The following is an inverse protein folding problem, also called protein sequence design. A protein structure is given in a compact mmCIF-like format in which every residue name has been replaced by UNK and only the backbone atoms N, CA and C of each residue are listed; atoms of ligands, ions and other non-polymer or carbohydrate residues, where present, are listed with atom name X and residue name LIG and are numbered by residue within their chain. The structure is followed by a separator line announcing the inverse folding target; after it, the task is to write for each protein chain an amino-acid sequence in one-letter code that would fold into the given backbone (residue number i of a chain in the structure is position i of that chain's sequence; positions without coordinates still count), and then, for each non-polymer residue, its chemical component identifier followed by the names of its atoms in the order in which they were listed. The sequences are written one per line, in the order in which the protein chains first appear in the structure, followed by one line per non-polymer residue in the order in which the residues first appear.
data_IF_392751202099
#
_entry.id   IF_392751202099
#
_cell.length_a   1.000
_cell.length_b   1.000
_cell.length_c   1.000
_cell.angle_alpha   90.00
_cell.angle_beta   90.00
_cell.angle_gamma   90.00
#
_symmetry.space_group_name_H-M   'P 1'
#
loop_
_entity.id
_entity.type
_entity.pdbx_description
1 polymer ?
#
# COMPACT_ATOMS: atom_id res chain seq x y z
N UNK A 1 -4.66 9.94 71.39
CA UNK A 1 -4.45 11.43 70.86
C UNK A 1 -5.15 11.17 69.15
N UNK A 2 -6.39 11.75 69.20
CA UNK A 2 -7.03 12.43 68.15
C UNK A 2 -7.72 10.92 67.06
N UNK A 3 -8.89 10.72 67.43
CA UNK A 3 -9.27 10.55 66.68
C UNK A 3 -10.91 11.06 65.71
N UNK A 4 -11.18 11.29 64.10
CA UNK A 4 -12.14 11.24 63.46
C UNK A 4 -13.65 11.53 63.91
N UNK A 5 -14.43 12.44 63.16
CA UNK A 5 -15.90 12.14 63.31
C UNK A 5 -16.53 13.48 63.70
N UNK A 6 -17.47 14.27 63.55
CA UNK A 6 -18.28 13.79 62.13
C UNK A 6 -19.75 15.32 61.99
N UNK A 7 -20.42 15.41 61.01
CA UNK A 7 -21.80 15.79 61.09
C UNK A 7 -22.33 17.09 61.09
N UNK A 8 -23.50 17.70 59.97
CA UNK A 8 -24.24 18.39 60.09
C UNK A 8 -24.63 19.78 60.09
N UNK A 9 -25.05 20.03 59.32
CA UNK A 9 -26.01 21.01 58.72
C UNK A 9 -27.45 21.14 59.14
N UNK A 10 -27.21 22.82 58.36
CA UNK A 10 -28.63 23.27 58.29
C UNK A 10 -28.94 23.98 57.17
N UNK A 11 -29.94 23.91 56.61
CA UNK A 11 -30.89 24.10 55.56
C UNK A 11 -31.90 25.31 55.83
N UNK A 12 -32.46 25.58 54.52
CA UNK A 12 -33.45 26.48 54.60
C UNK A 12 -33.73 27.73 54.39
N UNK A 13 -34.19 28.40 53.56
CA UNK A 13 -35.47 28.61 52.57
C UNK A 13 -35.65 30.08 52.45
N UNK A 14 -36.48 30.79 50.95
CA UNK A 14 -37.50 30.98 50.38
C UNK A 14 -37.07 31.51 49.21
N UNK A 15 -38.13 30.89 48.67
CA UNK A 15 -38.37 31.10 47.27
C UNK A 15 -39.21 32.20 46.97
N UNK A 16 -39.67 33.13 45.72
CA UNK A 16 -40.69 32.77 45.08
C UNK A 16 -40.56 34.25 44.05
N UNK A 17 -40.58 34.30 42.50
CA UNK A 17 -41.01 34.65 41.42
C UNK A 17 -40.84 36.28 41.51
N UNK A 18 -40.79 36.81 40.14
CA UNK A 18 -41.09 36.66 38.63
C UNK A 18 -40.98 37.97 37.71
N UNK A 19 -40.03 37.86 36.63
CA UNK A 19 -40.58 37.65 35.18
C UNK A 19 -39.56 37.51 34.39
N UNK A 20 -38.78 37.01 33.56
CA UNK A 20 -38.91 37.36 32.33
C UNK A 20 -38.52 38.35 31.24
N UNK A 21 -37.97 38.14 31.07
CA UNK A 21 -37.62 38.98 29.33
C UNK A 21 -36.28 37.96 28.62
N UNK A 22 -37.57 36.72 28.36
CA UNK A 22 -36.63 36.16 26.62
C UNK A 22 -36.78 36.59 25.75
N UNK A 23 -35.27 36.82 24.93
CA UNK A 23 -34.95 37.62 23.65
C UNK A 23 -34.75 35.66 23.23
N UNK A 24 -35.59 35.43 22.58
CA UNK A 24 -34.69 33.02 22.34
C UNK A 24 -33.56 33.34 21.69
N UNK A 25 -32.48 32.45 22.80
CA UNK A 25 -31.40 32.33 21.75
C UNK A 25 -31.40 30.48 22.48
N UNK A 26 -31.67 29.52 21.17
CA UNK A 26 -31.75 27.77 21.76
C UNK A 26 -30.29 28.07 22.07
N UNK A 27 -30.29 26.83 23.43
CA UNK A 27 -29.19 26.71 23.67
C UNK A 27 -28.84 25.13 22.95
N UNK A 28 -29.16 25.00 21.90
CA UNK A 28 -29.00 23.59 20.96
C UNK A 28 -28.12 24.43 19.73
N UNK A 29 -28.29 25.77 19.69
CA UNK A 29 -27.72 26.07 18.09
C UNK A 29 -26.26 25.96 18.31
N UNK A 30 -25.90 24.95 17.32
CA UNK A 30 -24.04 24.91 17.29
C UNK A 30 -23.28 26.17 16.99
N UNK A 31 -22.81 26.91 17.34
CA UNK A 31 -21.59 27.88 17.20
C UNK A 31 -21.52 27.67 15.49
N UNK A 32 -21.74 29.03 15.00
CA UNK A 32 -21.50 28.66 13.04
C UNK A 32 -19.70 28.51 13.03
N UNK A 33 -18.72 28.54 14.02
CA UNK A 33 -17.31 28.29 14.29
C UNK A 33 -17.19 27.07 14.71
N UNK A 34 -17.55 26.05 14.67
CA UNK A 34 -17.08 24.82 15.38
C UNK A 34 -17.23 23.76 14.22
N UNK A 35 -18.23 24.09 13.13
CA UNK A 35 -18.34 22.61 12.45
C UNK A 35 -17.51 22.49 10.91
N UNK A 36 -16.96 23.45 10.50
CA UNK A 36 -16.08 23.60 9.67
C UNK A 36 -14.72 23.40 9.57
N UNK A 37 -13.75 22.73 10.74
CA UNK A 37 -12.27 22.21 10.53
C UNK A 37 -12.40 20.83 11.07
N UNK A 38 -13.55 20.17 10.89
CA UNK A 38 -13.45 18.98 11.14
C UNK A 38 -12.83 17.63 10.44
N UNK A 39 -13.04 17.63 9.00
CA UNK A 39 -12.22 16.73 8.05
C UNK A 39 -11.04 16.93 8.44
N UNK A 40 -9.89 15.80 8.83
CA UNK A 40 -8.66 16.02 8.20
C UNK A 40 -8.47 16.08 6.45
N UNK A 41 -8.19 16.75 6.57
CA UNK A 41 -7.91 17.14 4.75
C UNK A 41 -6.71 16.14 4.22
N UNK A 42 -7.60 15.26 3.98
CA UNK A 42 -6.25 14.92 2.97
C UNK A 42 -5.88 15.21 1.99
N UNK A 43 -4.64 15.27 1.57
CA UNK A 43 -3.68 15.49 0.87
C UNK A 43 -3.28 14.28 -0.20
N UNK A 44 -2.75 14.72 -1.49
CA UNK A 44 -1.83 13.67 -2.46
C UNK A 44 -0.67 13.27 -2.18
N UNK A 45 -0.88 11.93 -2.33
CA UNK A 45 1.00 11.28 -1.78
C UNK A 45 1.85 12.00 -2.62
N UNK A 46 2.75 11.88 -0.86
CA UNK A 46 4.18 12.34 -1.34
C UNK A 46 3.85 14.37 -2.09
N UNK A 47 3.28 14.70 -1.34
CA UNK A 47 2.97 16.09 -2.33
C UNK A 47 4.53 16.80 -1.20
N UNK A 48 5.62 17.44 -2.00
CA UNK A 48 6.18 18.55 -1.62
C UNK A 48 5.95 18.97 0.32
N UNK A 49 6.33 18.96 1.33
CA UNK A 49 6.34 19.74 2.62
C UNK A 49 7.53 20.43 2.55
N UNK A 50 7.16 21.64 3.27
CA UNK A 50 7.97 22.73 3.55
C UNK A 50 9.35 22.53 4.30
N UNK A 51 10.94 22.83 3.88
CA UNK A 51 11.77 22.78 5.03
C UNK A 51 11.94 22.75 6.77
N UNK A 52 10.48 23.95 6.61
CA UNK A 52 10.04 24.26 7.63
C UNK A 52 8.98 23.81 8.84
N UNK A 53 8.25 23.14 7.60
CA UNK A 53 7.28 22.10 8.50
C UNK A 53 8.03 20.82 8.80
N UNK A 54 8.56 20.33 7.62
CA UNK A 54 9.07 19.10 7.95
C UNK A 54 9.47 18.51 8.96
N UNK A 55 10.48 19.18 10.12
CA UNK A 55 10.72 18.67 11.48
C UNK A 55 9.85 18.58 12.41
N UNK A 56 8.45 19.12 12.17
CA UNK A 56 7.62 19.26 13.32
C UNK A 56 6.34 18.48 12.46
N UNK A 57 6.16 17.49 11.65
CA UNK A 57 5.18 16.98 11.03
C UNK A 57 5.37 15.38 11.02
N UNK A 58 4.63 14.70 10.97
CA UNK A 58 4.33 13.32 10.59
C UNK A 58 3.26 12.89 9.85
N UNK A 59 3.93 12.35 8.52
CA UNK A 59 2.64 11.97 7.68
C UNK A 59 2.81 10.56 7.99
N UNK A 60 1.14 10.54 7.77
CA UNK A 60 0.17 9.50 7.94
C UNK A 60 -0.38 9.31 6.49
N UNK A 61 0.45 8.18 5.88
CA UNK A 61 0.15 7.91 4.29
C UNK A 61 -0.47 5.78 4.60
N UNK A 62 -1.98 5.91 4.04
CA UNK A 62 -2.54 5.20 3.80
C UNK A 62 -2.74 4.71 2.80
N UNK A 63 -1.73 3.54 2.52
CA UNK A 63 -1.96 2.76 1.02
C UNK A 63 -3.04 1.82 1.11
N UNK A 64 -3.66 1.69 -0.03
CA UNK A 64 -5.11 0.57 -0.03
C UNK A 64 -4.60 -0.55 -1.36
N UNK A 65 -5.23 -1.02 -1.43
CA UNK A 65 -5.61 -1.71 -3.27
C UNK A 65 -6.18 -1.35 -3.89
N UNK A 66 -6.71 -0.19 -3.27
CA UNK A 66 -7.77 0.55 -4.45
C UNK A 66 -7.32 0.85 -5.56
N UNK A 67 -8.35 0.81 -6.37
CA UNK A 67 -8.22 1.19 -8.16
C UNK A 67 -7.28 2.80 -8.24
N UNK A 68 -6.05 2.71 -8.83
CA UNK A 68 -5.25 3.63 -8.81
C UNK A 68 -6.41 4.86 -10.15
N UNK A 69 -6.75 5.64 -9.10
CA UNK A 69 -7.62 7.05 -10.17
C UNK A 69 -6.38 8.03 -10.13
N UNK A 70 -6.76 8.84 -11.20
CA UNK A 70 -6.23 10.11 -11.46
C UNK A 70 -6.93 11.24 -10.74
N UNK A 71 -6.17 12.18 -10.02
CA UNK A 71 -7.34 12.68 -9.21
C UNK A 71 -8.14 13.81 -10.08
N UNK A 72 -8.08 13.45 -11.60
CA UNK A 72 -8.95 14.36 -12.34
C UNK A 72 -10.54 13.84 -12.74
N UNK A 73 -10.06 12.19 -12.23
CA UNK A 73 -11.31 11.42 -12.87
C UNK A 73 -12.35 10.85 -11.47
N UNK A 74 -11.98 11.80 -10.32
CA UNK A 74 -12.73 11.56 -9.13
C UNK A 74 -13.70 12.38 -9.00
N UNK A 75 -14.08 13.46 -10.31
CA UNK A 75 -15.01 13.99 -10.03
C UNK A 75 -16.25 13.86 -11.32
N UNK A 76 -15.73 12.67 -12.19
CA UNK A 76 -16.91 12.32 -13.36
C UNK A 76 -17.38 10.87 -13.22
N UNK A 77 -16.92 10.11 -12.18
CA UNK A 77 -17.49 8.62 -12.46
C UNK A 77 -18.46 8.15 -11.22
N UNK A 78 -18.80 9.22 -10.89
CA UNK A 78 -19.85 8.68 -9.49
C UNK A 78 -21.48 9.53 -9.90
N UNK A 79 -21.21 9.81 -10.77
CA UNK A 79 -22.30 10.49 -11.06
C UNK A 79 -22.90 9.99 -12.01
N UNK A 80 -22.93 8.45 -12.53
CA UNK A 80 -23.44 7.98 -13.62
C UNK A 80 -24.23 6.68 -13.61
N UNK A 81 -23.34 5.69 -12.56
CA UNK A 81 -24.00 4.42 -12.16
C UNK A 81 -24.67 3.64 -10.72
N UNK A 82 -25.38 4.48 -10.51
CA UNK A 82 -25.93 4.14 -8.71
C UNK A 82 -27.31 5.37 -9.09
N UNK A 83 -28.33 5.54 -9.80
CA UNK A 83 -29.81 5.96 -10.04
C UNK A 83 -30.78 5.22 -8.35
N UNK A 84 -29.94 4.33 -7.83
CA UNK A 84 -30.86 3.54 -6.99
C UNK A 84 -30.78 3.75 -5.30
N UNK A 85 -31.26 4.36 -4.98
CA UNK A 85 -31.40 4.53 -3.61
C UNK A 85 -30.01 4.78 -2.26
N UNK A 86 -29.74 6.25 -2.32
CA UNK A 86 -28.80 7.13 -1.73
C UNK A 86 -29.94 7.26 -1.03
N UNK A 87 -30.09 7.12 0.27
CA UNK A 87 -30.86 7.90 1.48
C UNK A 87 -30.06 9.44 1.63
N UNK A 88 -31.19 10.30 1.79
CA UNK A 88 -29.99 11.98 2.57
C UNK A 88 -29.36 12.10 3.44
N UNK A 89 -28.22 11.19 3.96
CA UNK A 89 -27.62 10.81 4.85
C UNK A 89 -26.24 10.89 5.02
N UNK A 90 -26.21 10.99 3.34
CA UNK A 90 -24.33 10.70 3.09
C UNK A 90 -24.21 12.09 2.44
N UNK A 91 -24.47 12.68 2.72
CA UNK A 91 -24.10 14.50 1.94
C UNK A 91 -23.81 15.68 2.69
N UNK A 92 -23.07 15.00 4.38
CA UNK A 92 -22.18 16.33 4.62
C UNK A 92 -20.95 15.25 5.29
N UNK A 93 -20.17 15.81 4.43
CA UNK A 93 -18.69 15.79 4.53
C UNK A 93 -17.28 15.35 3.26
N UNK A 94 -18.44 14.84 2.20
CA UNK A 94 -17.25 14.03 0.93
C UNK A 94 -16.38 15.30 0.66
N UNK A 95 -15.24 15.65 0.94
CA UNK A 95 -14.73 16.12 0.45
C UNK A 95 -14.04 15.56 -1.45
N UNK A 96 -14.57 16.18 -2.40
CA UNK A 96 -14.67 15.32 -3.89
C UNK A 96 -13.56 14.90 -3.87
N UNK A 97 -14.08 13.68 -4.48
CA UNK A 97 -12.51 12.80 -5.20
C UNK A 97 -12.32 12.20 -4.33
N UNK A 98 -12.27 11.75 -2.53
CA UNK A 98 -11.27 10.69 -2.01
C UNK A 98 -12.60 9.93 -1.43
N UNK A 99 -12.63 8.48 -2.28
CA UNK A 99 -13.46 7.52 -1.85
C UNK A 99 -12.89 5.56 -1.76
N UNK A 100 -11.83 5.95 -1.04
CA UNK A 100 -11.10 4.43 -1.09
C UNK A 100 -12.22 3.96 -0.04
N UNK A 101 -12.09 2.44 0.20
CA UNK A 101 -12.80 0.99 0.70
C UNK A 101 -12.65 1.46 2.46
N UNK A 102 -11.76 1.76 2.89
CA UNK A 102 -10.91 2.03 4.17
C UNK A 102 -11.28 3.51 4.74
N UNK A 103 -11.11 4.51 4.13
CA UNK A 103 -10.56 5.51 4.31
C UNK A 103 -11.53 6.95 4.92
N UNK A 104 -12.98 6.98 5.34
CA UNK A 104 -13.54 6.47 6.42
C UNK A 104 -13.87 6.19 7.58
N UNK A 105 -13.83 4.67 7.60
CA UNK A 105 -13.52 4.37 8.84
C UNK A 105 -12.00 4.69 9.50
N UNK A 106 -10.92 5.15 8.96
CA UNK A 106 -9.95 5.51 9.00
C UNK A 106 -9.68 7.04 9.70
N UNK A 107 -10.66 7.61 8.75
CA UNK A 107 -10.61 9.28 9.26
C UNK A 107 -11.73 8.97 10.64
N UNK A 108 -12.36 8.12 10.82
CA UNK A 108 -13.30 8.35 12.49
C UNK A 108 -12.16 8.15 13.26
N UNK A 109 -10.99 7.03 13.13
CA UNK A 109 -9.81 6.71 13.95
C UNK A 109 -8.82 7.42 14.23
N UNK A 110 -8.71 8.77 13.28
CA UNK A 110 -8.05 9.83 12.38
C UNK A 110 -8.54 10.80 14.20
N UNK A 111 -9.62 11.41 13.59
CA UNK A 111 -10.79 12.40 14.10
C UNK A 111 -10.61 11.68 15.83
N UNK A 112 -10.71 10.62 16.56
CA UNK A 112 -10.74 10.58 18.10
C UNK A 112 -9.30 10.79 18.34
N UNK A 113 -8.48 10.11 17.60
CA UNK A 113 -6.92 10.57 17.89
C UNK A 113 -6.63 11.83 18.02
N UNK A 114 -7.33 12.86 17.24
CA UNK A 114 -6.75 13.94 17.19
C UNK A 114 -7.84 14.89 18.69
N UNK A 115 -8.70 14.25 18.80
CA UNK A 115 -9.56 14.58 20.39
C UNK A 115 -9.07 14.20 21.63
N UNK A 116 -7.93 12.99 21.18
CA UNK A 116 -7.34 12.70 23.20
C UNK A 116 -6.48 13.91 22.91
N UNK A 117 -5.50 13.39 21.72
CA UNK A 117 -4.32 13.91 21.32
C UNK A 117 -4.14 15.65 21.11
N UNK A 118 -4.82 16.51 21.48
CA UNK A 118 -4.62 17.60 20.99
C UNK A 118 -3.45 18.38 20.10
N UNK A 119 -2.64 18.45 21.30
CA UNK A 119 -1.01 18.42 20.59
C UNK A 119 -0.56 18.29 19.04
N UNK A 120 -1.04 16.78 18.86
CA UNK A 120 -1.13 16.83 17.12
C UNK A 120 -1.46 17.27 16.32
N UNK A 121 -2.35 18.12 16.46
CA UNK A 121 -3.79 18.73 15.93
C UNK A 121 -3.06 19.33 14.39
N UNK A 122 -1.80 20.20 14.35
CA UNK A 122 -1.18 20.60 13.76
C UNK A 122 0.13 20.09 12.80
N UNK A 123 0.23 18.64 13.27
CA UNK A 123 1.70 18.22 13.38
C UNK A 123 1.23 16.90 12.26
N UNK A 124 0.29 16.25 12.10
CA UNK A 124 -0.22 15.24 11.18
C UNK A 124 -0.77 15.65 9.93
N UNK A 125 -0.04 15.22 8.61
CA UNK A 125 -0.67 15.20 7.70
C UNK A 125 -1.59 13.92 7.14
N UNK A 126 -2.35 13.73 7.13
CA UNK A 126 -2.92 12.54 6.01
C UNK A 126 -2.69 12.75 4.60
N UNK A 127 -2.34 11.38 4.17
CA UNK A 127 -2.31 11.39 2.43
C UNK A 127 -3.13 9.99 2.58
N UNK A 128 -3.38 9.81 0.97
CA UNK A 128 -4.06 8.34 0.82
C UNK A 128 -3.57 7.93 -0.91
N UNK A 129 -2.70 6.71 -0.72
CA UNK A 129 -2.06 6.34 -1.56
C UNK A 129 -3.21 5.23 -2.14
N UNK A 130 -3.97 5.52 -3.49
CA UNK A 130 -4.58 3.81 -4.13
C UNK A 130 -3.70 3.17 -5.12
N UNK A 131 -3.31 2.09 -4.93
CA UNK A 131 -2.08 1.36 -5.36
C UNK A 131 -2.24 -0.27 -5.56
N UNK A 132 -3.53 -0.60 -6.07
CA UNK A 132 -3.93 -1.54 -6.62
C UNK A 132 -3.83 -1.68 -7.46
N UNK A 133 -4.54 -2.75 -8.61
CA UNK A 133 -4.68 -3.01 -9.93
C UNK A 133 -5.18 -1.98 -11.00
N UNK A 134 -5.13 -1.32 -11.57
CA UNK A 134 -6.04 -0.44 -12.51
C UNK A 134 -6.74 -1.38 -13.39
N UNK A 135 -7.99 -1.45 -14.13
CA UNK A 135 -8.80 -1.85 -15.06
C UNK A 135 -8.50 -2.48 -16.10
N UNK A 136 -7.31 -1.87 -16.73
CA UNK A 136 -6.62 -1.99 -17.99
C UNK A 136 -6.07 -2.98 -17.58
N UNK A 137 -5.81 -3.83 -16.24
CA UNK A 137 -4.60 -4.93 -16.24
C UNK A 137 -5.55 -6.17 -15.55
N UNK A 138 -6.93 -5.65 -14.91
CA UNK A 138 -7.74 -6.89 -14.78
C UNK A 138 -8.95 -7.06 -15.38
N UNK A 139 -8.58 -7.06 -16.92
CA UNK A 139 -9.56 -7.63 -17.53
C UNK A 139 -10.86 -6.21 -17.79
N UNK A 140 -10.86 -5.27 -17.45
CA UNK A 140 -12.08 -4.46 -16.86
C UNK A 140 -12.75 -4.25 -16.01
N UNK A 141 -12.21 -5.24 -14.94
CA UNK A 141 -13.35 -5.71 -13.52
C UNK A 141 -12.64 -5.14 -12.46
N UNK A 142 -13.62 -4.29 -12.06
CA UNK A 142 -13.15 -3.97 -10.66
C UNK A 142 -12.37 -4.83 -9.57
N UNK A 143 -11.02 -4.50 -9.65
CA UNK A 143 -10.03 -5.73 -9.35
C UNK A 143 -9.52 -5.84 -7.96
N UNK A 144 -9.93 -4.93 -7.14
CA UNK A 144 -9.25 -4.97 -5.79
C UNK A 144 -9.90 -5.67 -4.13
N UNK A 145 -10.47 -6.88 -4.78
CA UNK A 145 -11.38 -8.04 -3.66
C UNK A 145 -10.21 -9.23 -3.95
N UNK A 146 -9.85 -9.60 -2.46
CA UNK A 146 -10.26 -9.08 -1.15
C UNK A 146 -9.48 -7.84 -1.28
N UNK A 147 -10.00 -6.75 -0.43
CA UNK A 147 -9.17 -5.56 -0.25
C UNK A 147 -7.92 -5.87 0.84
N UNK A 148 -7.18 -4.48 0.72
CA UNK A 148 -5.99 -4.77 1.74
C UNK A 148 -5.64 -2.71 1.73
N UNK A 149 -4.98 -3.11 2.95
CA UNK A 149 -4.64 -1.83 3.68
C UNK A 149 -3.51 -1.73 4.73
N UNK A 150 -2.23 -0.42 4.08
CA UNK A 150 -1.21 -0.58 4.57
C UNK A 150 -0.97 0.74 4.94
N UNK A 151 -0.91 1.16 6.26
CA UNK A 151 -0.22 2.17 6.63
C UNK A 151 1.32 2.84 7.47
N UNK A 152 1.68 3.71 6.82
CA UNK A 152 2.99 4.12 6.63
C UNK A 152 2.86 5.54 7.52
N UNK A 153 3.94 5.53 8.86
CA UNK A 153 4.07 6.78 9.97
C UNK A 153 5.71 7.62 9.21
N UNK A 154 5.69 8.46 8.66
CA UNK A 154 6.73 8.95 8.05
C UNK A 154 7.20 10.51 8.81
N UNK A 155 8.42 10.53 8.91
CA UNK A 155 8.42 11.99 8.95
C UNK A 155 8.12 13.11 8.15
N UNK A 156 8.60 14.51 8.32
CA UNK A 156 8.11 15.09 7.03
C UNK A 156 9.43 15.27 6.16
N UNK A 157 10.03 14.51 5.65
CA UNK A 157 11.12 14.03 5.04
C UNK A 157 11.14 12.82 4.43
N UNK A 158 9.83 11.90 4.44
CA UNK A 158 9.09 11.08 3.95
C UNK A 158 10.28 9.58 4.20
N UNK A 159 10.97 9.65 5.51
CA UNK A 159 11.55 8.40 6.21
C UNK A 159 10.61 7.59 7.23
N UNK A 160 10.61 6.48 6.93
CA UNK A 160 10.05 5.55 7.73
C UNK A 160 9.76 5.75 9.60
N UNK A 161 9.36 5.82 9.88
CA UNK A 161 8.88 6.15 11.42
C UNK A 161 8.99 4.86 11.83
N UNK A 162 7.52 4.32 11.00
CA UNK A 162 6.78 3.02 11.98
C UNK A 162 5.45 2.68 10.84
N UNK A 163 5.01 1.36 10.80
CA UNK A 163 4.38 0.57 9.58
C UNK A 163 3.57 0.10 10.45
N UNK A 164 2.32 -0.58 9.69
CA UNK A 164 1.59 -1.44 10.27
C UNK A 164 0.62 -2.00 8.50
N UNK A 165 0.05 -3.39 9.06
CA UNK A 165 -0.87 -3.96 8.00
C UNK A 165 -2.34 -3.61 8.31
N UNK A 166 -3.26 -3.49 7.75
CA UNK A 166 -4.59 -3.68 8.31
C UNK A 166 -4.99 -1.71 8.43
N UNK A 167 -6.17 -2.15 8.66
CA UNK A 167 -7.32 -0.25 8.96
C UNK A 167 -7.06 -0.66 10.59
N UNK A 168 -6.52 0.56 11.41
CA UNK A 168 -6.63 0.53 12.41
C UNK A 168 -7.46 1.19 13.42
N UNK A 169 -7.66 0.82 14.24
CA UNK A 169 -8.41 1.79 15.32
C UNK A 169 -8.04 2.85 15.94
N UNK A 170 -8.43 3.95 16.35
CA UNK A 170 -8.16 5.20 17.25
C UNK A 170 -6.98 4.80 18.29
N UNK A 171 -6.63 3.78 19.23
CA UNK A 171 -6.18 2.81 20.04
C UNK A 171 -4.43 2.70 19.16
N UNK A 172 -4.90 1.32 18.58
CA UNK A 172 -4.04 1.20 17.35
C UNK A 172 -3.02 2.64 16.81
N UNK A 173 -3.86 3.31 16.18
CA UNK A 173 -3.51 4.65 15.21
C UNK A 173 -2.88 5.75 16.39
N UNK A 174 -2.92 5.93 17.77
CA UNK A 174 -2.31 6.42 18.49
C UNK A 174 -1.05 5.80 19.23
N UNK A 175 -1.15 4.41 19.54
CA UNK A 175 -0.33 3.66 19.48
C UNK A 175 1.31 3.94 18.54
N UNK A 176 0.72 4.13 17.21
CA UNK A 176 1.52 3.42 16.41
C UNK A 176 2.47 4.81 16.00
N UNK A 177 1.69 5.65 16.76
CA UNK A 177 2.02 7.68 15.92
C UNK A 177 3.23 7.80 17.43
N UNK A 178 2.64 7.30 18.85
CA UNK A 178 3.69 7.66 19.83
C UNK A 178 4.64 6.49 19.66
N UNK A 179 4.43 5.63 19.18
CA UNK A 179 6.22 4.90 18.80
C UNK A 179 6.90 5.40 17.39
N UNK A 180 6.03 6.04 16.53
CA UNK A 180 7.01 6.76 14.85
C UNK A 180 7.41 8.02 16.39
N UNK A 181 7.04 8.80 17.17
CA UNK A 181 7.62 9.80 17.92
C UNK A 181 8.41 9.65 18.67
N UNK A 182 8.77 8.19 19.22
CA UNK A 182 9.77 7.77 19.88
C UNK A 182 10.89 7.30 19.13
N UNK A 183 10.70 6.80 17.97
CA UNK A 183 11.32 6.34 16.91
C UNK A 183 12.26 7.95 16.42
N UNK A 184 11.58 8.79 16.46
CA UNK A 184 12.36 10.30 16.16
C UNK A 184 13.21 10.77 17.52
N UNK A 185 12.92 10.83 18.50
CA UNK A 185 13.32 11.14 19.77
C UNK A 185 15.03 10.33 19.46
N UNK A 186 14.53 8.98 19.96
CA UNK A 186 15.67 8.08 19.20
C UNK A 186 16.74 8.15 18.51
N UNK A 187 15.85 8.44 17.19
CA UNK A 187 17.19 8.54 16.00
C UNK A 187 18.07 10.46 15.98
N UNK A 188 16.89 11.17 16.94
CA UNK A 188 17.63 12.51 17.46
C UNK A 188 18.86 12.63 18.27
N UNK A 189 18.86 11.45 18.98
CA UNK A 189 19.91 11.19 20.26
C UNK A 189 21.16 10.25 19.13
N UNK A 190 21.15 9.24 18.81
CA UNK A 190 21.65 8.98 17.87
C UNK A 190 23.18 9.68 16.68
N UNK A 191 24.09 9.99 17.24
CA UNK A 191 24.62 10.94 16.09
C UNK A 191 25.77 9.55 15.46
N UNK A 192 26.20 8.64 15.67
CA UNK A 192 27.21 8.19 15.73
C UNK A 192 26.84 6.27 14.92
N UNK A 193 25.82 5.70 15.08
CA UNK A 193 25.85 4.49 14.75
C UNK A 193 24.36 3.47 14.16
N UNK A 194 24.17 3.80 13.15
CA UNK A 194 23.01 2.89 12.59
C UNK A 194 22.65 1.42 13.62
N UNK A 195 23.39 0.97 13.89
CA UNK A 195 23.43 -0.45 14.34
C UNK A 195 22.63 -0.49 16.13
N UNK A 196 23.05 0.61 16.90
CA UNK A 196 22.43 0.60 17.97
C UNK A 196 21.33 1.22 17.95
N UNK A 197 20.88 1.77 17.31
CA UNK A 197 19.36 1.96 16.83
C UNK A 197 18.37 0.79 16.29
N UNK A 198 19.22 0.29 15.55
CA UNK A 198 18.30 -1.04 15.23
C UNK A 198 18.40 -2.12 16.29
N UNK A 199 19.47 -2.35 17.62
CA UNK A 199 19.55 -2.98 18.85
C UNK A 199 18.25 -2.06 19.17
N UNK A 200 18.08 -0.90 19.46
CA UNK A 200 17.05 -0.86 20.60
C UNK A 200 16.03 -0.64 20.05
N UNK A 201 15.41 -0.44 19.11
CA UNK A 201 14.33 -0.51 18.34
C UNK A 201 13.97 -2.58 18.55
N UNK A 202 14.56 -3.04 17.83
CA UNK A 202 14.75 -4.57 18.26
C UNK A 202 14.25 -4.67 19.32
N UNK A 203 15.01 -4.76 20.73
CA UNK A 203 14.58 -4.77 21.97
C UNK A 203 13.31 -4.20 22.58
N UNK A 204 12.71 -2.64 21.75
CA UNK A 204 11.31 -2.64 22.04
C UNK A 204 10.26 -3.57 21.38
N UNK A 205 10.56 -3.70 19.85
CA UNK A 205 9.70 -4.79 19.37
C UNK A 205 9.62 -6.62 19.72
N UNK A 206 10.43 -6.75 20.69
CA UNK A 206 10.91 -7.80 21.30
C UNK A 206 9.59 -7.97 22.36
N UNK A 207 9.54 -7.24 23.58
CA UNK A 207 8.55 -6.81 24.43
C UNK A 207 6.82 -6.95 23.81
N UNK A 208 6.92 -6.58 22.33
CA UNK A 208 5.37 -6.23 21.89
C UNK A 208 4.79 -7.84 20.92
N UNK A 209 6.54 -8.77 20.29
CA UNK A 209 5.94 -9.50 19.72
C UNK A 209 5.83 -10.90 20.56
N UNK A 210 4.85 -11.78 19.96
CA UNK A 210 5.29 -13.49 21.20
C UNK A 210 6.76 -14.06 20.84
N UNK A 211 6.66 -15.16 21.74
CA UNK A 211 7.82 -15.35 21.87
C UNK A 211 8.77 -16.13 21.17
N UNK A 212 7.78 -16.49 19.66
CA UNK A 212 7.95 -17.43 18.65
C UNK A 212 8.68 -16.09 17.58
N UNK A 213 8.10 -15.02 17.22
CA UNK A 213 8.03 -14.01 16.41
C UNK A 213 9.71 -13.14 17.18
N UNK A 214 9.54 -13.02 18.61
CA UNK A 214 10.82 -12.54 19.37
C UNK A 214 12.38 -13.28 18.52
N UNK A 215 12.12 -14.47 19.08
CA UNK A 215 13.17 -15.92 18.45
C UNK A 215 13.88 -15.39 16.96
N UNK A 216 12.79 -15.22 16.11
CA UNK A 216 13.50 -14.71 14.78
C UNK A 216 14.08 -13.34 14.85
N UNK A 217 12.75 -12.11 15.54
CA UNK A 217 14.06 -11.03 15.84
C UNK A 217 15.22 -11.39 15.99
N UNK A 218 15.12 -11.61 17.30
CA UNK A 218 16.63 -11.78 17.44
C UNK A 218 17.85 -12.46 16.99
N UNK A 219 17.29 -13.57 16.60
CA UNK A 219 18.10 -14.30 15.00
C UNK A 219 18.80 -13.43 14.28
N UNK A 220 17.67 -12.50 13.94
CA UNK A 220 17.53 -11.37 12.44
C UNK A 220 18.93 -10.42 12.72
N UNK A 221 18.35 -9.95 13.80
CA UNK A 221 19.33 -8.46 14.32
C UNK A 221 21.18 -9.31 14.55
N UNK A 222 21.25 -10.44 14.94
CA UNK A 222 22.62 -11.33 14.83
C UNK A 222 22.98 -11.51 13.71
N UNK A 223 22.37 -11.64 12.51
CA UNK A 223 22.96 -11.67 10.99
C UNK A 223 23.23 -10.73 10.31
N UNK A 224 22.28 -9.24 10.85
CA UNK A 224 22.36 -8.12 10.21
C UNK A 224 23.62 -7.83 9.70
N UNK A 225 24.86 -7.57 10.90
CA UNK A 225 26.59 -7.32 10.79
C UNK A 225 27.04 -8.14 9.45
N UNK A 226 26.58 -9.10 9.21
CA UNK A 226 27.43 -10.10 8.38
C UNK A 226 26.40 -9.51 6.67
N UNK A 227 25.11 -8.94 6.65
CA UNK A 227 24.09 -9.53 5.17
C UNK A 227 23.95 -8.16 4.65
N UNK A 228 24.11 -6.87 5.73
CA UNK A 228 23.82 -5.42 5.29
C UNK A 228 23.65 -5.17 3.47
N UNK A 229 22.59 -5.40 2.96
CA UNK A 229 22.77 -4.57 1.92
C UNK A 229 22.70 -3.09 1.93
N UNK A 230 23.20 -2.36 1.31
CA UNK A 230 23.26 -1.22 0.87
C UNK A 230 22.30 -0.57 0.34
N UNK A 231 21.27 -1.31 -0.60
CA UNK A 231 20.10 -1.13 -1.10
C UNK A 231 19.09 -1.29 -0.72
N UNK A 232 18.17 -0.16 -0.39
CA UNK A 232 16.79 -1.02 0.50
C UNK A 232 16.33 -1.51 0.05
N UNK A 233 15.85 -1.48 -1.29
CA UNK A 233 14.76 -2.69 -1.54
C UNK A 233 15.33 -4.01 -1.88
N UNK A 234 16.63 -4.53 -1.83
CA UNK A 234 17.10 -5.41 -1.80
C UNK A 234 17.29 -6.14 -0.47
N UNK A 235 17.07 -5.27 0.75
CA UNK A 235 16.63 -5.29 2.15
C UNK A 235 15.53 -5.24 2.42
N UNK A 236 14.76 -4.86 2.16
CA UNK A 236 13.29 -5.18 2.26
C UNK A 236 12.92 -6.52 1.77
N UNK A 237 13.41 -6.96 0.49
CA UNK A 237 12.99 -7.63 0.23
C UNK A 237 13.58 -9.26 0.69
N UNK A 238 14.54 -9.29 1.20
CA UNK A 238 15.39 -9.84 2.23
C UNK A 238 14.70 -10.70 3.36
N UNK A 239 14.54 -9.02 4.58
CA UNK A 239 13.10 -8.96 5.22
C UNK A 239 12.09 -9.62 5.03
N UNK A 240 11.37 -9.42 3.97
CA UNK A 240 10.31 -9.90 3.27
C UNK A 240 10.34 -11.20 3.43
N UNK A 241 11.07 -12.22 2.61
CA UNK A 241 10.98 -13.11 2.26
C UNK A 241 11.65 -14.02 3.64
N UNK A 242 12.13 -13.61 4.30
CA UNK A 242 12.73 -14.47 5.72
C UNK A 242 11.31 -14.40 6.76
N UNK A 243 10.63 -13.27 6.80
CA UNK A 243 9.70 -13.08 7.57
C UNK A 243 8.47 -13.74 7.18
N UNK A 244 7.77 -14.06 6.00
CA UNK A 244 6.84 -13.93 5.07
C UNK A 244 6.64 -15.63 5.04
N UNK A 245 7.73 -16.44 5.10
CA UNK A 245 7.62 -17.66 5.19
C UNK A 245 7.19 -17.99 6.74
N UNK A 246 7.56 -17.33 7.68
CA UNK A 246 7.18 -17.30 9.12
C UNK A 246 6.00 -17.08 9.92
N UNK A 247 5.41 -15.62 9.19
CA UNK A 247 4.16 -15.03 9.11
C UNK A 247 2.95 -16.46 8.86
N UNK A 248 3.12 -16.87 6.95
CA UNK A 248 2.45 -17.61 6.69
C UNK A 248 1.88 -19.24 7.35
N UNK A 249 3.32 -19.66 8.49
CA UNK A 249 3.21 -20.91 9.21
C UNK A 249 2.64 -20.45 10.41
N UNK A 250 2.56 -19.11 10.50
CA UNK A 250 1.69 -18.48 11.87
C UNK A 250 0.14 -18.71 11.73
N UNK A 251 -0.05 -17.66 10.67
CA UNK A 251 -1.21 -17.49 10.17
C UNK A 251 -2.27 -18.82 9.90
N UNK A 252 -1.45 -20.08 9.77
CA UNK A 252 -2.23 -21.14 9.28
C UNK A 252 -2.04 -21.80 10.62
N UNK A 253 -1.69 -21.77 11.72
CA UNK A 253 -1.66 -22.06 13.25
C UNK A 253 -2.51 -21.19 13.48
N UNK A 254 -2.96 -19.99 13.71
CA UNK A 254 -4.14 -19.22 14.44
C UNK A 254 -5.34 -18.87 13.59
N UNK A 255 -5.44 -19.78 12.36
CA UNK A 255 -6.75 -19.36 11.68
C UNK A 255 -7.42 -20.20 11.16
N UNK A 256 -6.44 -21.60 10.95
CA UNK A 256 -6.65 -22.84 10.16
C UNK A 256 -6.63 -22.91 8.37
N UNK A 257 -5.69 -22.06 8.03
CA UNK A 257 -5.65 -22.33 6.69
C UNK A 257 -4.66 -22.96 6.24
N UNK A 258 -4.99 -23.85 4.73
CA UNK A 258 -4.47 -24.89 4.40
C UNK A 258 -4.18 -24.95 3.31
N UNK A 259 -5.26 -24.42 2.57
CA UNK A 259 -5.46 -24.62 0.68
C UNK A 259 -4.99 -22.93 -0.19
N UNK A 260 -4.64 -23.35 -1.15
CA UNK A 260 -4.78 -22.07 -1.79
C UNK A 260 -6.07 -21.57 -2.03
N UNK A 261 -7.00 -22.00 -2.23
CA UNK A 261 -8.30 -21.16 -1.65
C UNK A 261 -8.67 -20.59 -0.59
N UNK A 262 -7.52 -20.53 0.69
CA UNK A 262 -7.65 -19.69 1.60
C UNK A 262 -6.99 -18.56 1.39
N UNK A 263 -6.55 -17.92 0.37
CA UNK A 263 -5.38 -16.71 0.06
C UNK A 263 -6.67 -15.55 0.09
N UNK A 264 -7.98 -15.64 -0.18
CA UNK A 264 -9.08 -14.50 -0.25
C UNK A 264 -9.06 -14.41 1.38
N UNK A 265 -9.03 -15.61 2.03
CA UNK A 265 -9.55 -15.17 3.73
C UNK A 265 -8.28 -15.06 4.43
N UNK A 266 -7.39 -15.11 4.10
CA UNK A 266 -6.07 -14.98 4.68
C UNK A 266 -6.09 -13.06 4.17
N UNK A 267 -6.29 -12.70 3.04
CA UNK A 267 -6.61 -11.44 3.08
C UNK A 267 -7.43 -10.67 3.80
N UNK A 268 -8.47 -11.19 3.79
CA UNK A 268 -9.99 -10.78 4.87
C UNK A 268 -9.41 -10.41 6.20
N UNK A 269 -8.31 -11.63 6.75
CA UNK A 269 -8.09 -11.20 7.72
C UNK A 269 -7.13 -10.00 7.98
N UNK A 270 -6.02 -10.00 6.85
CA UNK A 270 -5.22 -8.66 6.86
C UNK A 270 -5.77 -7.66 7.10
N UNK A 271 -7.07 -7.42 6.71
CA UNK A 271 -7.96 -6.08 6.71
C UNK A 271 -7.95 -5.66 8.61
N UNK A 272 -7.74 -6.84 9.21
CA UNK A 272 -7.28 -6.70 10.98
C UNK A 272 -5.60 -6.36 10.94
N UNK A 273 -5.58 -5.15 11.85
CA UNK A 273 -3.89 -5.68 12.51
C UNK A 273 -3.55 -6.09 13.34
N UNK A 274 -3.97 -7.09 14.06
CA UNK A 274 -3.59 -7.99 14.46
C UNK A 274 -3.22 -9.53 13.89
N UNK A 275 -3.75 -9.48 12.62
CA UNK A 275 -3.00 -10.31 11.81
C UNK A 275 -1.74 -10.64 11.40
N UNK A 276 -1.18 -9.06 11.12
CA UNK A 276 0.25 -8.97 10.71
C UNK A 276 0.94 -8.18 11.59
N UNK A 277 0.28 -7.58 12.92
CA UNK A 277 0.77 -6.44 14.07
C UNK A 277 2.41 -7.18 14.15
N UNK A 278 2.63 -8.68 14.38
CA UNK A 278 3.94 -9.60 14.62
C UNK A 278 4.77 -9.01 13.35
N UNK A 279 4.63 -9.57 12.24
CA UNK A 279 4.97 -9.31 11.28
C UNK A 279 5.96 -7.66 11.09
N UNK A 280 4.82 -6.99 11.23
CA UNK A 280 5.06 -5.27 10.94
C UNK A 280 6.15 -5.13 12.09
N UNK A 281 5.89 -5.34 13.24
CA UNK A 281 6.83 -5.43 14.82
C UNK A 281 8.11 -5.59 14.54
N UNK A 282 7.89 -6.89 13.83
CA UNK A 282 9.62 -7.21 13.46
C UNK A 282 10.02 -6.70 12.39
N UNK A 283 9.82 -6.20 11.59
CA UNK A 283 10.48 -5.66 9.91
C UNK A 283 10.75 -3.96 10.35
N UNK A 284 9.97 -3.35 11.50
CA UNK A 284 10.08 -1.83 12.01
C UNK A 284 11.76 -1.62 11.91
N UNK A 285 12.66 -2.42 13.14
CA UNK A 285 13.84 -2.17 13.47
C UNK A 285 14.89 -2.75 12.30
N UNK A 286 14.51 -2.47 11.24
CA UNK A 286 15.39 -2.74 10.10
C UNK A 286 14.90 -1.93 9.11
N UNK A 287 14.00 -1.37 9.34
CA UNK A 287 13.19 -0.34 7.60
C UNK A 287 12.90 0.96 8.27
N UNK A 288 13.12 1.40 9.45
CA UNK A 288 12.95 2.95 9.68
C UNK A 288 14.09 3.15 9.68
N UNK A 289 13.75 4.57 8.68
CA UNK A 289 14.82 5.59 8.65
C UNK A 289 14.84 5.50 6.63
N UNK A 290 14.37 4.51 6.51
CA UNK A 290 14.33 4.65 4.63
C UNK A 290 13.57 5.22 4.32
N UNK A 291 13.67 5.92 2.57
CA UNK A 291 12.96 6.97 2.38
C UNK A 291 11.84 5.94 0.92
N UNK A 292 10.78 6.54 1.85
CA UNK A 292 9.22 5.98 1.30
C UNK A 292 9.60 5.92 -0.39
N UNK A 293 9.51 7.32 -0.69
CA UNK A 293 9.02 7.55 -1.91
C UNK A 293 9.84 6.92 -2.73
N UNK A 294 11.23 5.96 -2.54
CA UNK A 294 11.67 4.91 -3.39
C UNK A 294 11.49 3.88 -3.04
N UNK A 295 10.83 3.42 -1.94
CA UNK A 295 10.71 1.93 -1.30
C UNK A 295 9.48 1.65 -1.18
N UNK A 296 8.61 2.09 -0.55
CA UNK A 296 7.10 1.82 -0.73
C UNK A 296 6.52 0.55 -1.69
N UNK A 297 7.11 0.93 -3.09
CA UNK A 297 6.79 -0.25 -3.47
C UNK A 297 7.11 -1.59 -3.83
N UNK A 298 8.09 -1.67 -3.12
CA UNK A 298 8.68 -3.03 -2.23
C UNK A 298 8.16 -3.47 -1.26
N UNK A 299 7.79 -2.44 -0.33
CA UNK A 299 7.13 -2.47 0.88
C UNK A 299 5.61 -3.34 0.92
N UNK A 300 4.56 -2.57 0.03
CA UNK A 300 3.51 -2.83 -0.79
C UNK A 300 3.34 -4.25 -1.12
N UNK A 301 4.47 -4.33 -2.28
CA UNK A 301 4.51 -5.56 -3.09
C UNK A 301 4.51 -7.08 -2.12
N UNK A 302 5.76 -6.68 -1.03
CA UNK A 302 5.64 -7.87 -0.34
C UNK A 302 4.39 -8.14 0.77
N UNK A 303 3.34 -7.48 0.68
CA UNK A 303 1.71 -7.62 1.21
C UNK A 303 1.06 -8.07 0.32
N UNK A 304 1.10 -7.57 -0.87
CA UNK A 304 -0.07 -7.32 -2.24
C UNK A 304 0.59 -8.70 -2.77
N UNK A 305 1.56 -9.46 -2.81
CA UNK A 305 1.91 -10.34 -3.80
C UNK A 305 2.23 -9.55 -5.38
N UNK A 306 2.19 -8.48 -5.73
CA UNK A 306 2.29 -7.94 -7.18
C UNK A 306 3.08 -6.48 -7.06
N UNK A 307 3.33 -6.05 -8.04
CA UNK A 307 3.85 -4.82 -7.98
C UNK A 307 2.74 -3.73 -7.89
N UNK A 308 2.59 -2.88 -7.43
CA UNK A 308 1.55 -1.42 -6.93
C UNK A 308 1.60 -0.74 -8.04
N UNK A 309 0.43 -0.18 -8.44
CA UNK A 309 0.72 0.66 -9.46
C UNK A 309 0.24 2.11 -9.46
N UNK A 310 0.51 3.20 -9.90
CA UNK A 310 -0.30 4.45 -9.58
C UNK A 310 -0.51 5.56 -10.78
N UNK A 311 -1.50 6.04 -10.43
CA UNK A 311 -2.29 6.66 -11.21
C UNK A 311 -1.91 8.35 -11.78
N UNK A 312 -0.88 8.36 -11.04
CA UNK A 312 -0.08 10.30 -11.06
C UNK A 312 1.59 9.68 -11.63
N UNK A 313 1.49 8.84 -11.89
CA UNK A 313 3.42 8.68 -12.75
C UNK A 313 2.89 8.37 -14.10
N UNK A 314 3.10 9.82 -14.61
CA UNK A 314 3.19 9.61 -15.88
C UNK A 314 4.07 9.50 -17.09
N UNK A 315 4.70 8.00 -17.01
CA UNK A 315 6.07 8.25 -17.84
C UNK A 315 6.07 6.88 -18.65
N UNK A 316 6.10 6.76 -20.01
CA UNK A 316 6.67 5.80 -20.56
C UNK A 316 6.86 6.01 -22.54
N UNK A 317 7.81 6.55 -23.06
CA UNK A 317 8.27 6.97 -24.20
C UNK A 317 8.02 5.67 -24.71
N UNK A 318 7.79 4.43 -24.05
CA UNK A 318 7.19 3.67 -24.95
C UNK A 318 6.13 3.53 -25.23
N UNK A 319 4.93 4.60 -23.98
CA UNK A 319 3.98 4.68 -24.83
C UNK A 319 3.11 5.30 -25.92
N UNK A 320 4.19 6.47 -26.43
CA UNK A 320 4.17 7.31 -27.86
C UNK A 320 5.20 6.33 -28.43
N UNK A 321 6.25 5.58 -28.58
CA UNK A 321 6.82 4.85 -29.35
C UNK A 321 5.42 3.82 -30.10
N UNK A 322 4.90 3.09 -29.10
CA UNK A 322 3.77 1.89 -29.92
C UNK A 322 2.14 2.64 -30.44
N UNK A 323 2.56 3.68 -29.70
CA UNK A 323 1.60 4.77 -30.60
C UNK A 323 1.89 5.33 -31.61
N UNK A 324 3.05 5.86 -32.24
CA UNK A 324 3.38 6.41 -33.49
C UNK A 324 3.63 4.92 -34.74
N UNK A 325 4.06 4.22 -34.15
CA UNK A 325 3.77 2.97 -35.04
C UNK A 325 3.23 1.19 -35.39
N UNK A 326 1.72 1.71 -34.58
CA UNK A 326 0.79 0.81 -34.56
C UNK A 326 0.44 -0.12 -35.47
N UNK A 327 1.15 0.25 -36.83
CA UNK A 327 1.07 -0.80 -38.10
C UNK A 327 1.88 -1.40 -38.80
N UNK A 328 2.98 -0.91 -38.43
CA UNK A 328 4.30 -1.82 -39.01
C UNK A 328 4.81 -2.61 -38.70
N UNK A 329 4.96 -2.94 -36.97
CA UNK A 329 6.05 -3.77 -35.85
C UNK A 329 5.08 -4.29 -35.05
N UNK A 330 5.92 -5.54 -34.16
CA UNK A 330 5.22 -6.35 -33.39
C UNK A 330 5.69 -5.99 -32.12
N UNK A 331 4.88 -5.64 -31.17
CA UNK A 331 6.31 -5.37 -29.61
C UNK A 331 5.76 -6.16 -28.95
N UNK A 332 6.94 -5.99 -28.23
CA UNK A 332 7.06 -7.44 -27.14
C UNK A 332 7.54 -6.97 -25.72
N UNK A 333 6.94 -6.86 -25.12
CA UNK A 333 6.99 -6.29 -23.58
C UNK A 333 7.51 -7.61 -22.52
N UNK A 334 8.48 -7.49 -22.15
CA UNK A 334 8.74 -8.48 -20.92
C UNK A 334 9.10 -7.95 -19.85
N UNK A 335 7.91 -8.85 -19.03
CA UNK A 335 7.05 -8.27 -17.38
C UNK A 335 8.07 -8.39 -16.88
N UNK A 336 8.42 -6.87 -15.99
CA UNK A 336 9.18 -7.77 -14.57
C UNK A 336 8.58 -8.48 -14.12
N UNK A 337 9.15 -9.52 -13.44
CA UNK A 337 8.46 -10.37 -11.94
C UNK A 337 8.48 -9.23 -10.69
N UNK A 338 7.48 -9.66 -9.69
CA UNK A 338 7.80 -9.17 -8.50
C UNK A 338 8.87 -9.51 -7.52
N UNK A 339 9.68 -8.75 -6.81
CA UNK A 339 10.63 -8.96 -6.28
C UNK A 339 11.29 -10.32 -5.73
N UNK A 340 9.92 -10.82 -5.21
CA UNK A 340 9.82 -12.38 -4.36
C UNK A 340 10.22 -13.49 -4.93
N UNK A 341 10.33 -13.19 -6.63
CA UNK A 341 10.96 -14.09 -7.22
C UNK A 341 11.70 -13.49 -8.97
N UNK A 342 12.19 -12.33 -8.22
CA UNK A 342 13.17 -11.84 -9.13
C UNK A 342 14.51 -12.28 -9.56
N UNK A 343 15.12 -12.64 -8.42
CA UNK A 343 16.40 -13.65 -8.28
C UNK A 343 16.13 -14.71 -9.01
N UNK A 344 15.10 -15.40 -9.77
CA UNK A 344 14.73 -16.62 -10.58
C UNK A 344 15.09 -16.10 -11.71
N UNK A 345 16.30 -16.50 -12.75
CA UNK A 345 16.42 -15.83 -13.74
C UNK A 345 15.22 -16.18 -14.64
N UNK A 346 15.25 -14.98 -15.68
CA UNK A 346 14.04 -15.36 -16.89
C UNK A 346 14.74 -15.00 -18.21
N UNK A 347 14.71 -15.87 -19.27
CA UNK A 347 14.66 -17.25 -19.50
C UNK A 347 15.77 -18.19 -18.15
N UNK A 348 15.06 -19.26 -18.31
CA UNK A 348 15.42 -20.27 -17.19
C UNK A 348 16.64 -21.17 -17.87
N UNK A 349 17.72 -20.87 -17.14
CA UNK A 349 19.29 -21.01 -17.93
C UNK A 349 19.02 -22.55 -18.11
N UNK A 350 20.05 -22.86 -19.23
CA UNK A 350 20.14 -23.93 -20.12
C UNK A 350 20.69 -25.24 -19.49
N UNK A 351 20.95 -25.01 -18.07
CA UNK A 351 22.20 -26.17 -17.00
C UNK A 351 21.19 -27.23 -16.78
N UNK A 352 19.72 -27.12 -17.26
CA UNK A 352 19.02 -28.29 -17.32
C UNK A 352 19.23 -29.03 -18.27
N UNK A 353 18.49 -30.73 -17.83
CA UNK A 353 18.11 -31.51 -19.03
C UNK A 353 16.39 -31.35 -19.79
N UNK A 354 16.16 -30.46 -18.92
CA UNK A 354 14.63 -30.72 -19.20
C UNK A 354 14.05 -29.88 -20.69
N UNK A 355 13.66 -30.45 -21.42
CA UNK A 355 13.43 -30.01 -23.16
C UNK A 355 12.56 -28.67 -23.32
N UNK A 356 11.84 -28.62 -22.18
CA UNK A 356 11.09 -27.41 -22.44
C UNK A 356 11.81 -25.87 -22.10
N UNK A 357 12.44 -26.19 -21.30
CA UNK A 357 13.81 -24.73 -21.47
C UNK A 357 14.68 -24.83 -22.42
N UNK A 358 14.73 -25.56 -23.30
CA UNK A 358 15.09 -25.51 -24.46
C UNK A 358 14.72 -24.04 -25.46
N UNK A 359 13.48 -24.78 -25.05
CA UNK A 359 12.06 -24.05 -26.18
C UNK A 359 12.00 -22.71 -25.35
N UNK A 360 12.02 -22.59 -24.34
CA UNK A 360 11.60 -21.04 -23.35
C UNK A 360 12.55 -20.36 -23.91
N UNK A 361 14.06 -20.55 -23.96
CA UNK A 361 15.31 -20.06 -24.62
C UNK A 361 14.93 -19.73 -26.00
N UNK A 362 14.23 -20.81 -26.99
CA UNK A 362 14.26 -19.91 -27.87
C UNK A 362 12.86 -19.06 -28.08
N UNK A 363 11.87 -19.41 -27.60
CA UNK A 363 11.60 -18.07 -27.32
C UNK A 363 11.97 -16.93 -27.11
N UNK A 364 12.42 -16.41 -25.98
CA UNK A 364 12.98 -15.61 -26.00
C UNK A 364 13.80 -15.05 -26.79
N UNK A 365 14.69 -15.63 -27.39
CA UNK A 365 15.77 -14.98 -28.63
C UNK A 365 14.76 -14.54 -29.64
N UNK A 366 13.80 -15.19 -29.95
CA UNK A 366 12.78 -14.72 -30.78
C UNK A 366 12.46 -13.59 -30.34
N UNK A 367 11.84 -13.16 -29.67
CA UNK A 367 10.84 -12.04 -28.52
C UNK A 367 11.75 -10.77 -29.09
N UNK A 368 13.37 -11.02 -28.60
CA UNK A 368 14.55 -10.12 -29.01
C UNK A 368 14.87 -9.64 -30.47
N UNK A 369 13.81 -10.44 -31.33
CA UNK A 369 14.71 -10.11 -32.65
C UNK A 369 13.06 -9.17 -33.44
N UNK A 370 11.81 -9.19 -32.47
CA UNK A 370 11.13 -7.96 -32.72
C UNK A 370 11.29 -7.01 -31.67
N UNK A 371 10.64 -5.60 -31.56
CA UNK A 371 10.89 -4.28 -30.58
C UNK A 371 10.71 -4.86 -29.46
N UNK A 372 11.72 -5.55 -28.47
CA UNK A 372 11.63 -6.14 -27.67
C UNK A 372 11.66 -4.97 -26.46
N UNK A 373 11.33 -4.86 -24.90
CA UNK A 373 11.48 -4.04 -24.03
C UNK A 373 11.32 -4.67 -22.65
N UNK A 374 11.95 -4.60 -21.60
CA UNK A 374 11.26 -5.09 -20.51
C UNK A 374 10.58 -3.64 -19.70
N UNK A 375 9.43 -4.03 -19.08
CA UNK A 375 8.73 -3.02 -18.73
C UNK A 375 8.00 -3.67 -17.47
N UNK A 376 7.87 -2.95 -16.19
CA UNK A 376 7.27 -3.58 -15.18
C UNK A 376 5.49 -2.38 -15.33
N UNK A 377 4.80 -3.20 -14.13
CA UNK A 377 3.28 -3.10 -14.31
C UNK A 377 2.80 -1.80 -14.63
N UNK A 378 3.73 -0.53 -14.24
CA UNK A 378 3.41 0.51 -14.29
C UNK A 378 3.44 1.11 -15.41
N UNK A 379 4.41 0.88 -16.07
CA UNK A 379 5.04 0.93 -18.02
C UNK A 379 3.67 0.26 -18.20
N UNK A 380 3.66 -0.79 -18.09
CA UNK A 380 1.87 -2.01 -18.97
C UNK A 380 1.38 -1.01 -18.71
N UNK A 381 0.43 -0.68 -17.63
CA UNK A 381 -0.46 0.16 -17.52
C UNK A 381 -0.60 1.12 -18.14
N UNK A 382 0.44 1.97 -18.19
CA UNK A 382 0.59 3.32 -19.10
C UNK A 382 0.23 3.22 -20.58
N UNK A 383 0.90 1.92 -21.51
CA UNK A 383 0.94 1.53 -22.23
C UNK A 383 -0.54 1.35 -22.60
N UNK A 384 -1.38 0.46 -21.80
CA UNK A 384 -2.20 -0.09 -22.22
C UNK A 384 -2.98 1.34 -22.05
N UNK A 385 -3.60 2.13 -21.21
CA UNK A 385 -4.26 3.36 -21.09
C UNK A 385 -3.82 3.98 -21.99
N UNK A 386 -3.02 4.73 -22.78
CA UNK A 386 -2.33 5.47 -23.27
C UNK A 386 -2.91 5.32 -24.73
N UNK A 387 -2.61 3.78 -24.97
CA UNK A 387 -2.80 3.72 -26.93
C UNK A 387 -3.57 2.95 -26.63
N UNK A 388 -5.07 3.37 -25.84
CA UNK A 388 -6.29 2.77 -25.96
C UNK A 388 -6.42 1.67 -26.14
N UNK A 389 -5.68 0.42 -25.41
CA UNK A 389 -6.10 -0.98 -25.63
C UNK A 389 -6.94 -1.46 -24.89
N UNK A 390 -7.37 -2.61 -25.57
CA UNK A 390 -8.50 -3.44 -24.91
C UNK A 390 -7.52 -3.90 -23.39
N UNK A 391 -8.53 -4.03 -22.71
CA UNK A 391 -8.02 -4.66 -21.35
C UNK A 391 -7.78 -6.07 -21.17
N UNK A 392 -6.39 -5.96 -20.54
CA UNK A 392 -5.86 -7.53 -20.44
C UNK A 392 -6.16 -8.15 -19.00
N UNK A 393 -6.23 -9.26 -18.50
CA UNK A 393 -6.26 -9.94 -17.22
C UNK A 393 -4.88 -10.41 -16.70
N UNK A 394 -4.06 -10.02 -15.98
CA UNK A 394 -2.55 -10.42 -15.71
C UNK A 394 -2.67 -11.46 -14.71
N UNK A 395 -3.86 -11.60 -13.92
CA UNK A 395 -4.23 -12.39 -12.68
C UNK A 395 -4.22 -13.89 -13.04
N UNK A 396 -3.62 -14.25 -14.17
CA UNK A 396 -3.69 -15.43 -14.54
C UNK A 396 -3.29 -16.51 -13.48
N UNK A 397 -3.15 -17.77 -14.15
CA UNK A 397 -2.67 -19.19 -13.36
C UNK A 397 -1.74 -19.27 -13.11
N UNK A 398 -0.59 -18.47 -13.60
CA UNK A 398 0.56 -18.42 -14.01
C UNK A 398 1.18 -16.83 -13.43
N UNK A 399 2.42 -16.64 -13.65
CA UNK A 399 3.24 -14.92 -13.79
C UNK A 399 3.13 -14.73 -15.27
N UNK A 400 2.68 -13.58 -15.31
CA UNK A 400 2.65 -13.22 -16.89
C UNK A 400 4.38 -12.83 -17.47
N UNK A 401 4.94 -13.34 -18.29
CA UNK A 401 6.33 -13.15 -19.10
C UNK A 401 6.32 -12.26 -20.08
N UNK A 402 5.49 -12.37 -21.08
CA UNK A 402 5.35 -11.46 -21.95
C UNK A 402 3.84 -10.36 -22.41
N UNK A 403 4.02 -9.40 -23.10
CA UNK A 403 2.82 -9.15 -23.48
C UNK A 403 3.46 -8.73 -24.48
N UNK A 404 2.91 -9.80 -26.24
CA UNK A 404 2.90 -9.16 -27.63
C UNK A 404 1.77 -7.87 -28.02
N UNK A 405 2.08 -7.35 -28.41
CA UNK A 405 0.81 -6.52 -29.21
C UNK A 405 1.25 -6.32 -30.75
N UNK A 406 0.28 -7.27 -31.44
CA UNK A 406 0.55 -7.46 -32.51
C UNK A 406 0.16 -6.22 -33.64
N UNK A 407 0.45 -6.15 -34.94
CA UNK A 407 0.41 -4.47 -35.47
C UNK A 407 -1.26 -4.64 -36.10
N UNK A 408 -2.16 -3.39 -36.29
CA UNK A 408 -3.42 -3.54 -35.84
C UNK A 408 -4.30 -4.09 -35.16
N UNK A 409 -3.82 -4.31 -34.00
CA UNK A 409 -4.92 -5.18 -32.97
C UNK A 409 -4.91 -4.37 -31.37
N UNK A 410 -6.09 -3.94 -31.16
CA UNK A 410 -6.22 -3.24 -29.98
C UNK A 410 -6.06 -4.49 -29.20
N UNK A 411 -5.96 -6.03 -29.12
CA UNK A 411 -6.13 -6.45 -27.71
C UNK A 411 -5.01 -7.39 -28.04
N UNK A 412 -3.56 -6.79 -26.98
CA UNK A 412 -2.56 -7.68 -26.69
C UNK A 412 -2.53 -8.97 -26.68
N UNK A 413 -1.81 -9.86 -27.05
CA UNK A 413 -1.62 -11.43 -26.32
C UNK A 413 -0.47 -11.24 -25.23
N UNK A 414 -1.34 -12.40 -23.78
CA UNK A 414 -0.28 -12.83 -22.88
C UNK A 414 0.28 -13.99 -23.21
N UNK A 415 1.07 -14.03 -22.82
CA UNK A 415 2.08 -15.14 -22.73
C UNK A 415 2.15 -15.39 -20.88
N UNK A 416 1.40 -16.20 -20.20
CA UNK A 416 2.03 -16.83 -19.10
C UNK A 416 3.34 -17.50 -19.08
N UNK A 417 3.94 -17.85 -17.87
CA UNK A 417 5.11 -19.03 -17.51
C UNK A 417 4.74 -20.32 -17.68
N UNK A 418 2.95 -20.42 -17.41
CA UNK A 418 2.95 -22.15 -16.99
C UNK A 418 2.38 -22.37 -18.34
N UNK A 419 1.90 -21.50 -19.97
CA UNK A 419 1.86 -22.12 -21.42
C UNK A 419 2.65 -22.85 -21.55
N UNK A 420 1.97 -23.76 -22.58
CA UNK A 420 2.91 -24.76 -23.95
C UNK A 420 4.45 -24.01 -24.35
N UNK A 421 5.44 -23.90 -23.77
CA UNK A 421 6.15 -23.65 -24.95
C UNK A 421 6.35 -23.68 -26.01
N UNK A 422 6.37 -24.97 -26.74
CA UNK A 422 6.21 -24.91 -28.34
C UNK A 422 5.04 -24.16 -28.85
N UNK A 423 3.81 -23.63 -28.39
CA UNK A 423 2.75 -23.18 -28.70
C UNK A 423 3.30 -21.44 -28.84
N UNK A 424 4.21 -21.15 -27.67
CA UNK A 424 4.64 -19.87 -27.83
C UNK A 424 5.39 -19.62 -28.94
N UNK A 425 6.54 -20.39 -29.09
CA UNK A 425 7.18 -20.38 -30.19
C UNK A 425 6.66 -20.19 -31.36
N UNK A 426 5.47 -20.94 -31.88
CA UNK A 426 5.05 -21.15 -32.70
C UNK A 426 4.30 -19.80 -33.21
N UNK A 427 4.00 -18.97 -32.29
CA UNK A 427 3.17 -17.87 -31.74
C UNK A 427 4.43 -16.57 -32.21
N UNK A 428 5.71 -17.16 -31.54
CA UNK A 428 6.82 -15.88 -31.93
C UNK A 428 7.42 -16.09 -33.50
N UNK A 429 7.27 -17.38 -33.81
CA UNK A 429 8.00 -17.41 -35.53
C UNK A 429 6.94 -16.79 -36.05
N UNK A 430 5.59 -16.72 -36.27
CA UNK A 430 4.64 -15.90 -36.94
C UNK A 430 4.72 -14.33 -37.70
N UNK A 431 5.30 -14.05 -35.95
CA UNK A 431 5.32 -12.26 -35.87
C UNK A 431 6.90 -12.05 -36.73
N UNK A 432 7.79 -13.10 -36.39
CA UNK A 432 9.42 -12.98 -37.05
C UNK A 432 8.92 -13.09 -38.10
N UNK A 433 8.23 -14.17 -38.95
CA UNK A 433 8.51 -14.34 -40.41
C UNK A 433 7.28 -13.25 -41.70
N UNK A 434 6.45 -12.73 -40.42
CA UNK A 434 6.13 -11.27 -41.37
C UNK A 434 6.91 -9.91 -41.26
N UNK A 435 8.13 -10.21 -40.91
CA UNK A 435 9.21 -8.95 -40.75
C UNK A 435 10.14 -9.29 -42.41
N UNK A 436 10.01 -10.66 -42.39
CA UNK A 436 10.82 -10.54 -43.60
C UNK A 436 10.27 -10.96 -45.06
N UNK A 437 9.01 -10.53 -45.39
CA UNK A 437 8.72 -10.04 -46.13
C UNK A 437 8.35 -8.69 -46.41
#
# INVERSE_FOLDING_TARGET
MRCIFSFILVLSLFAVTSAKFVVGQDPDAPSPDAENVESGEWRDPFQPISVVEADNVLVLLLVTNDEPRASSDAGNHDANNDAGHKTKRDQRGQVAGIGGWCTDVFADAYRDVRRNRPDLKNQILLQWLPAGLPRELTGGQPANVPARAMLLVCDGNYRLLSFLVGVPDAADLQTLIEDAQEFQLLSGLENESSGSLVIKLAQRSSQRVPRTWRAVLEETVLMMDEELTKDPVDQIRWLSDRFTDFYLADVRLRFGLSDAADKDRLTVLEQHIQTRKPWSETLIPFLAGIDVEKTWPALVESVWGHQPVRADIAVSDLADEIKTNPNEETFVLSIQPPLSISRVPWPPESDSTVPSIEVWQEVHAMAKQLSFHDADLQQLSSVMRSAEMMPIDIRGTSLVRYVVFPPNKKKPLLVFQGDPPGRVLGLMKRFTNKLSR
#
